data_IF_364465736571
#
_entry.id   IF_364465736571
#
_cell.length_a   1.000
_cell.length_b   1.000
_cell.length_c   1.000
_cell.angle_alpha   90.00
_cell.angle_beta   90.00
_cell.angle_gamma   90.00
#
_symmetry.space_group_name_H-M   'P 1'
#
loop_
_entity.id
_entity.type
_entity.pdbx_description
1 polymer ?
#
# COMPACT_ATOMS: atom_id res chain seq x y z
N UNK A 1 -21.01 -22.37 40.09
CA UNK A 1 -20.65 -22.36 38.62
C UNK A 1 -19.33 -20.87 38.54
N UNK A 2 -18.21 -21.53 38.13
CA UNK A 2 -17.57 -20.85 37.55
C UNK A 2 -17.78 -20.13 36.83
N UNK A 3 -17.26 -18.81 37.30
CA UNK A 3 -17.46 -17.62 36.54
C UNK A 3 -16.82 -17.55 35.54
N UNK A 4 -16.89 -17.70 34.40
CA UNK A 4 -16.42 -17.40 33.09
C UNK A 4 -15.77 -16.00 32.73
N UNK A 5 -14.32 -15.87 32.77
CA UNK A 5 -14.02 -14.62 32.37
C UNK A 5 -13.80 -14.02 30.95
N UNK A 6 -14.75 -12.75 30.89
CA UNK A 6 -15.09 -12.03 29.59
C UNK A 6 -13.79 -11.65 29.20
N UNK A 7 -13.26 -11.71 27.94
CA UNK A 7 -11.85 -11.37 26.67
C UNK A 7 -12.80 -10.55 26.04
N UNK A 8 -12.30 -9.62 25.37
CA UNK A 8 -12.72 -8.91 24.43
C UNK A 8 -11.37 -8.96 24.15
N UNK A 9 -11.48 -9.20 22.27
CA UNK A 9 -10.67 -9.19 21.37
C UNK A 9 -10.34 -8.12 20.29
N UNK A 10 -9.56 -7.27 20.30
CA UNK A 10 -9.16 -6.42 19.26
C UNK A 10 -8.41 -6.70 18.19
N UNK A 11 -8.35 -7.35 17.01
CA UNK A 11 -7.48 -7.63 16.25
C UNK A 11 -7.54 -6.28 15.40
N UNK A 12 -6.18 -6.15 14.57
CA UNK A 12 -6.07 -5.28 13.76
C UNK A 12 -4.69 -4.96 13.40
N UNK A 13 -4.50 -4.00 11.93
CA UNK A 13 -2.82 -3.89 11.73
C UNK A 13 -2.35 -3.05 12.63
N UNK A 14 -3.16 -2.16 13.25
CA UNK A 14 -2.69 -0.98 14.31
C UNK A 14 -1.81 0.20 13.14
N UNK A 15 -1.62 0.99 12.05
CA UNK A 15 -0.62 1.05 11.51
C UNK A 15 -0.89 2.91 11.05
N UNK A 16 -0.99 3.23 11.86
CA UNK A 16 -0.68 3.11 13.51
C UNK A 16 -1.84 2.82 14.20
N UNK A 17 -2.05 2.66 15.79
CA UNK A 17 -2.81 3.00 16.41
C UNK A 17 -3.01 3.82 16.92
N UNK A 18 -4.89 4.49 17.02
CA UNK A 18 -5.46 6.17 17.31
C UNK A 18 -6.27 5.91 17.85
N UNK A 19 -6.58 7.01 18.54
CA UNK A 19 -7.63 7.48 19.97
C UNK A 19 -9.26 6.67 19.44
N UNK A 20 -9.20 6.44 17.99
CA UNK A 20 -10.80 5.93 17.32
C UNK A 20 -10.60 4.10 17.86
N UNK A 21 -9.69 3.79 18.20
CA UNK A 21 -9.53 2.10 18.55
C UNK A 21 -9.80 2.25 19.72
N UNK A 22 -8.78 3.02 20.36
CA UNK A 22 -9.04 3.53 21.87
C UNK A 22 -10.15 3.67 22.83
N UNK A 23 -11.01 4.59 22.05
CA UNK A 23 -12.51 5.17 22.21
C UNK A 23 -13.19 3.36 22.19
N UNK A 24 -13.18 2.70 21.02
CA UNK A 24 -14.12 1.54 20.58
C UNK A 24 -13.72 1.02 21.74
N UNK A 25 -12.52 0.19 21.75
CA UNK A 25 -12.16 -0.43 23.04
C UNK A 25 -12.74 -0.58 24.39
N UNK A 26 -12.54 1.01 25.05
CA UNK A 26 -13.15 2.02 26.43
C UNK A 26 -14.54 0.96 26.41
N UNK A 27 -15.20 1.59 25.38
CA UNK A 27 -16.68 1.61 25.58
C UNK A 27 -17.19 0.32 25.06
N UNK A 28 -16.23 -0.68 24.65
CA UNK A 28 -16.86 -1.96 24.46
C UNK A 28 -17.02 -2.85 25.90
N UNK A 29 -15.45 -2.53 26.70
CA UNK A 29 -14.82 -2.86 27.70
C UNK A 29 -16.28 -2.88 28.83
N UNK A 30 -16.98 -1.23 28.95
CA UNK A 30 -17.98 -0.57 29.70
C UNK A 30 -19.37 -1.30 29.63
N UNK A 31 -19.29 -1.09 28.21
CA UNK A 31 -20.73 -1.61 27.89
C UNK A 31 -21.29 -3.13 28.00
N UNK A 32 -20.22 -4.15 27.59
CA UNK A 32 -20.81 -5.45 27.79
C UNK A 32 -19.79 -5.90 28.96
N UNK A 33 -19.59 -5.51 29.87
CA UNK A 33 -18.97 -5.65 30.91
C UNK A 33 -17.77 -6.69 30.91
N UNK A 34 -17.06 -6.51 30.22
CA UNK A 34 -15.72 -7.48 30.10
C UNK A 34 -14.46 -7.20 31.20
N UNK A 35 -14.07 -8.55 31.40
CA UNK A 35 -12.94 -8.31 32.31
C UNK A 35 -11.59 -7.79 32.21
N UNK A 36 -11.56 -7.64 30.59
CA UNK A 36 -10.10 -7.20 29.88
C UNK A 36 -10.68 -7.06 28.38
N UNK A 37 -9.83 -5.74 27.91
CA UNK A 37 -9.15 -6.17 26.23
C UNK A 37 -8.29 -6.64 25.76
N UNK A 38 -8.31 -7.77 24.86
CA UNK A 38 -6.82 -8.29 24.74
C UNK A 38 -6.85 -7.94 22.70
N UNK A 39 -5.38 -6.87 23.00
CA UNK A 39 -5.19 -6.23 21.48
C UNK A 39 -4.60 -7.08 20.43
N UNK A 40 -4.32 -7.40 19.29
CA UNK A 40 -3.50 -8.51 19.16
C UNK A 40 -3.08 -8.14 17.33
N UNK A 41 -1.68 -7.40 17.62
CA UNK A 41 -1.41 -6.50 16.27
C UNK A 41 -0.67 -7.81 15.17
N UNK A 42 -1.67 -7.09 14.24
CA UNK A 42 -1.47 -8.74 13.07
C UNK A 42 0.25 -8.50 12.90
N UNK A 43 0.81 -9.93 12.82
CA UNK A 43 1.87 -9.74 12.81
C UNK A 43 2.04 -9.73 10.95
N UNK A 44 1.43 -10.85 10.26
CA UNK A 44 1.73 -10.85 8.70
C UNK A 44 0.29 -11.48 8.19
N UNK A 45 -0.93 -9.92 7.99
CA UNK A 45 -1.66 -9.85 7.61
C UNK A 45 -1.76 -10.58 6.36
N UNK A 46 -2.89 -12.06 6.20
CA UNK A 46 -3.08 -12.79 5.30
C UNK A 46 -3.92 -11.92 3.96
N UNK A 47 -4.84 -11.23 4.37
CA UNK A 47 -5.55 -10.66 3.41
C UNK A 47 -4.91 -8.97 2.77
N UNK A 48 -3.75 -8.34 3.03
CA UNK A 48 -3.41 -7.40 3.12
C UNK A 48 -1.49 -7.42 2.73
N UNK A 49 -1.33 -7.63 1.07
CA UNK A 49 -0.29 -7.56 0.57
C UNK A 49 0.44 -5.64 0.19
N UNK A 50 0.46 -5.14 1.67
CA UNK A 50 0.67 -3.52 1.75
C UNK A 50 1.92 -3.47 1.92
N UNK A 51 2.73 -2.93 0.78
CA UNK A 51 4.01 -2.74 0.49
C UNK A 51 4.16 -1.82 1.08
N UNK A 52 3.98 -0.58 1.91
CA UNK A 52 4.05 0.14 3.06
C UNK A 52 3.32 0.01 4.89
N UNK A 53 3.28 -1.01 5.33
CA UNK A 53 3.59 -1.37 6.39
C UNK A 53 4.29 -1.22 7.55
N UNK A 54 4.20 -0.62 8.38
CA UNK A 54 5.35 -0.15 9.23
C UNK A 54 5.64 -1.64 10.15
N UNK A 55 7.04 -2.40 10.20
CA UNK A 55 7.36 -3.11 10.71
C UNK A 55 6.80 -4.08 11.66
N UNK A 56 6.39 -5.42 11.85
CA UNK A 56 5.38 -5.72 12.75
C UNK A 56 5.98 -5.02 14.16
N UNK A 57 7.23 -5.06 14.58
CA UNK A 57 7.89 -4.38 15.78
C UNK A 57 7.56 -2.97 15.78
N UNK A 58 7.17 -2.22 15.30
CA UNK A 58 6.52 -0.81 15.48
C UNK A 58 5.63 -0.46 15.90
N UNK A 59 4.56 -1.58 15.25
CA UNK A 59 3.49 -1.51 15.28
C UNK A 59 2.75 -2.36 16.73
N UNK A 60 3.59 -3.18 17.25
CA UNK A 60 3.45 -3.96 17.90
C UNK A 60 4.04 -2.74 19.58
N UNK A 61 5.27 -2.63 19.52
CA UNK A 61 5.00 -1.35 20.18
C UNK A 61 4.27 -0.21 19.97
N UNK A 62 3.82 0.22 19.12
CA UNK A 62 2.66 1.58 19.33
C UNK A 62 1.55 1.03 19.80
N UNK A 63 1.40 -0.09 19.61
CA UNK A 63 -0.06 -0.90 20.86
C UNK A 63 0.60 -0.73 21.79
N UNK A 64 1.38 -1.25 22.27
CA UNK A 64 1.54 -1.14 23.65
C UNK A 64 1.79 -0.44 24.26
N UNK A 65 2.44 1.01 23.78
CA UNK A 65 2.64 2.30 24.10
C UNK A 65 1.17 2.87 24.56
N UNK A 66 0.18 2.58 23.54
CA UNK A 66 -1.13 2.94 23.58
C UNK A 66 -1.92 2.84 24.69
N UNK A 67 -1.67 1.29 25.47
CA UNK A 67 -2.30 0.57 26.56
C UNK A 67 -1.67 0.89 27.78
N UNK A 68 -0.83 1.39 27.87
CA UNK A 68 0.14 1.53 29.43
C UNK A 68 -0.25 2.32 29.97
N UNK A 69 -1.90 3.01 29.90
CA UNK A 69 -1.93 3.77 31.32
C UNK A 69 -3.73 3.11 31.43
N UNK A 70 -4.05 1.75 30.94
CA UNK A 70 -5.13 1.22 31.39
C UNK A 70 -4.73 -0.11 31.61
N UNK A 71 -4.99 -0.57 32.90
CA UNK A 71 -4.83 -1.84 33.42
C UNK A 71 -5.47 -3.02 32.78
N UNK A 72 -6.80 -2.74 32.13
CA UNK A 72 -7.65 -3.63 31.62
C UNK A 72 -7.44 -3.72 29.88
N UNK A 73 -6.83 -3.11 29.55
CA UNK A 73 -6.02 -3.47 28.79
C UNK A 73 -4.78 -4.21 28.31
N UNK A 74 -4.88 -5.41 27.53
CA UNK A 74 -3.73 -6.16 27.32
C UNK A 74 -3.29 -6.32 25.99
N UNK A 75 -1.83 -6.74 26.05
CA UNK A 75 -1.22 -7.01 24.22
C UNK A 75 -1.53 -8.14 24.01
N UNK A 76 -1.39 -8.77 23.00
CA UNK A 76 -1.07 -10.24 23.03
C UNK A 76 0.00 -9.90 21.74
N UNK A 77 0.75 -11.13 21.65
CA UNK A 77 2.13 -11.05 20.30
C UNK A 77 2.18 -12.68 20.34
N UNK A 78 1.63 -13.37 20.38
CA UNK A 78 0.82 -14.16 19.39
C UNK A 78 0.88 -14.19 17.94
N UNK A 79 0.22 -13.27 17.55
CA UNK A 79 0.53 -13.26 16.09
C UNK A 79 2.03 -12.38 15.28
N UNK A 80 2.06 -11.53 16.73
CA UNK A 80 3.63 -11.14 16.39
C UNK A 80 4.78 -11.65 16.48
N UNK A 81 4.57 -12.90 17.19
CA UNK A 81 5.48 -14.08 16.79
C UNK A 81 5.44 -15.07 15.90
N UNK A 82 4.48 -14.89 15.08
CA UNK A 82 4.01 -15.62 14.05
C UNK A 82 4.71 -15.20 12.48
N UNK A 83 5.55 -16.07 12.26
CA UNK A 83 6.55 -15.90 10.51
C UNK A 83 4.97 -16.39 9.55
N UNK A 84 4.08 -16.99 10.06
CA UNK A 84 2.69 -17.40 8.77
C UNK A 84 2.16 -16.50 8.32
N UNK A 85 1.03 -16.61 7.57
CA UNK A 85 -0.06 -15.63 7.49
C UNK A 85 -1.11 -15.91 8.73
N UNK A 86 -1.31 -14.90 9.24
CA UNK A 86 -2.66 -15.02 10.37
C UNK A 86 -3.77 -15.20 10.45
N UNK A 87 -4.63 -15.94 10.28
CA UNK A 87 -5.97 -15.88 10.10
C UNK A 87 -6.67 -16.07 11.57
N UNK A 88 -7.70 -14.57 11.53
CA UNK A 88 -8.65 -15.28 13.00
C UNK A 88 -9.00 -16.43 13.25
N UNK A 89 -9.28 -17.05 12.79
CA UNK A 89 -9.56 -18.73 13.44
C UNK A 89 -8.68 -19.13 14.17
N UNK A 90 -7.29 -19.34 13.41
CA UNK A 90 -6.46 -19.81 14.24
C UNK A 90 -6.05 -18.86 15.70
N UNK A 91 -5.67 -17.89 15.49
CA UNK A 91 -5.53 -16.90 16.61
C UNK A 91 -6.67 -17.00 17.76
N UNK A 92 -8.29 -17.37 17.71
CA UNK A 92 -8.97 -17.60 18.33
C UNK A 92 -8.82 -19.15 18.90
N UNK A 93 -8.99 -20.09 18.33
CA UNK A 93 -8.47 -21.31 18.71
C UNK A 93 -7.31 -21.73 19.38
N UNK A 94 -5.94 -20.82 19.18
CA UNK A 94 -5.02 -20.89 20.12
C UNK A 94 -5.16 -19.77 21.71
N UNK A 95 -6.00 -19.14 21.34
CA UNK A 95 -6.68 -18.05 22.54
C UNK A 95 -7.15 -19.02 23.65
N UNK A 96 -8.25 -19.61 22.91
CA UNK A 96 -9.25 -20.93 23.87
C UNK A 96 -8.05 -22.06 24.19
N UNK A 97 -7.22 -22.28 24.07
CA UNK A 97 -6.02 -23.11 24.66
C UNK A 97 -5.65 -23.11 25.83
N UNK A 98 -5.37 -21.27 25.38
CA UNK A 98 -4.47 -20.85 26.43
C UNK A 98 -5.18 -20.36 27.80
N UNK A 99 -6.76 -19.88 27.56
CA UNK A 99 -7.61 -19.27 28.52
C UNK A 99 -8.81 -20.19 28.21
N UNK A 100 -8.75 -21.52 29.20
CA UNK A 100 -9.43 -22.50 28.99
C UNK A 100 -11.31 -21.81 29.73
N UNK A 101 -10.75 -21.01 30.84
CA UNK A 101 -11.81 -20.20 31.23
C UNK A 101 -12.76 -19.16 31.15
N UNK A 102 -12.56 -19.07 29.86
CA UNK A 102 -12.76 -17.72 29.67
C UNK A 102 -13.96 -17.84 28.15
N UNK A 103 -14.71 -16.93 28.01
CA UNK A 103 -15.26 -16.39 27.43
C UNK A 103 -15.03 -15.21 26.50
N UNK A 104 -14.95 -15.73 24.90
CA UNK A 104 -14.16 -14.89 24.06
C UNK A 104 -15.52 -14.01 22.71
N UNK A 105 -15.41 -12.20 23.11
CA UNK A 105 -15.74 -11.45 22.16
C UNK A 105 -15.18 -10.87 21.28
N UNK A 106 -14.98 -11.39 20.01
CA UNK A 106 -14.21 -10.47 18.97
C UNK A 106 -14.98 -9.43 18.21
N UNK A 107 -14.22 -8.34 18.50
CA UNK A 107 -14.76 -6.56 18.44
C UNK A 107 -14.47 -6.79 16.87
N UNK A 108 -15.36 -6.57 15.92
CA UNK A 108 -15.27 -6.14 14.51
C UNK A 108 -16.23 -4.51 14.25
N UNK A 109 -15.86 -4.44 13.11
CA UNK A 109 -16.36 -3.60 12.38
C UNK A 109 -17.62 -3.39 11.35
N UNK A 110 -18.41 -3.16 11.17
CA UNK A 110 -19.52 -3.31 9.79
C UNK A 110 -18.77 -3.96 8.75
N UNK A 111 -17.86 -3.28 8.03
CA UNK A 111 -16.87 -3.60 7.13
C UNK A 111 -16.32 -4.85 6.82
N UNK A 112 -16.14 -5.37 8.41
CA UNK A 112 -15.62 -6.66 8.79
C UNK A 112 -16.10 -7.50 8.66
N UNK A 113 -18.09 -7.45 9.30
CA UNK A 113 -19.22 -8.95 8.99
C UNK A 113 -19.53 -8.73 8.04
N UNK A 114 -19.69 -7.78 6.73
CA UNK A 114 -20.04 -7.81 5.62
C UNK A 114 -19.37 -8.78 4.96
N UNK A 115 -18.11 -9.20 5.01
CA UNK A 115 -16.83 -9.71 4.68
C UNK A 115 -16.57 -11.38 5.38
N UNK A 116 -17.49 -11.55 6.64
CA UNK A 116 -16.99 -12.52 7.41
C UNK A 116 -17.04 -13.43 6.88
N UNK A 117 -18.00 -13.96 5.81
CA UNK A 117 -18.23 -15.38 5.31
C UNK A 117 -16.77 -15.85 4.40
N UNK A 118 -16.15 -14.66 3.85
CA UNK A 118 -14.77 -15.00 2.99
C UNK A 118 -13.51 -15.65 3.77
N UNK A 119 -13.75 -15.02 5.38
CA UNK A 119 -12.48 -15.45 5.99
C UNK A 119 -12.25 -17.23 5.82
N UNK A 120 -11.09 -17.28 6.41
CA UNK A 120 -10.49 -18.38 6.98
C UNK A 120 -10.95 -19.39 7.74
N UNK A 121 -12.14 -20.32 7.39
CA UNK A 121 -12.67 -20.81 8.25
C UNK A 121 -13.60 -20.46 8.77
N UNK A 122 -14.36 -19.72 8.26
CA UNK A 122 -15.22 -18.62 8.86
C UNK A 122 -16.49 -19.19 9.70
N UNK A 123 -17.25 -20.59 9.13
CA UNK A 123 -18.23 -20.81 10.20
C UNK A 123 -18.03 -21.44 11.37
N UNK A 124 -16.73 -22.06 11.65
CA UNK A 124 -15.61 -22.49 12.62
C UNK A 124 -16.16 -21.26 13.48
N UNK A 125 -14.89 -20.26 12.91
CA UNK A 125 -14.92 -19.13 13.55
C UNK A 125 -16.17 -18.30 14.29
N UNK A 126 -17.37 -18.19 13.39
CA UNK A 126 -18.31 -17.76 13.95
C UNK A 126 -19.13 -18.57 14.91
N UNK A 127 -18.93 -19.69 15.37
CA UNK A 127 -19.70 -20.64 16.11
C UNK A 127 -18.23 -20.42 17.90
N UNK A 128 -16.97 -20.53 17.13
CA UNK A 128 -15.55 -20.28 18.29
C UNK A 128 -15.79 -18.87 19.37
N UNK A 129 -16.65 -17.87 18.86
CA UNK A 129 -16.38 -17.13 20.02
C UNK A 129 -17.90 -16.32 19.82
N UNK A 130 -18.53 -15.28 20.64
CA UNK A 130 -19.09 -14.22 20.75
C UNK A 130 -18.82 -12.88 19.98
N UNK A 131 -19.34 -12.48 18.84
CA UNK A 131 -18.80 -11.05 18.13
C UNK A 131 -19.76 -9.47 18.78
N UNK A 132 -18.95 -8.74 18.76
CA UNK A 132 -19.24 -7.45 18.99
C UNK A 132 -19.13 -6.62 17.36
N UNK A 133 -20.54 -6.43 17.01
CA UNK A 133 -19.71 -5.25 15.55
C UNK A 133 -20.51 -3.80 16.04
N UNK A 134 -19.14 -3.17 16.08
CA UNK A 134 -19.03 -1.68 15.95
C UNK A 134 -19.67 -1.29 14.73
N UNK A 135 -21.11 -0.42 14.62
CA UNK A 135 -21.27 0.67 13.77
C UNK A 135 -20.30 1.54 13.02
N UNK A 136 -20.00 1.87 11.39
CA UNK A 136 -19.11 2.73 11.12
C UNK A 136 -20.19 3.67 10.42
N UNK A 137 -19.79 4.69 9.94
CA UNK A 137 -21.16 5.74 9.43
C UNK A 137 -21.14 5.87 8.36
N UNK A 138 -20.59 5.06 7.33
CA UNK A 138 -20.59 4.80 5.84
C UNK A 138 -21.15 3.26 5.99
N UNK A 139 -21.90 3.16 6.19
CA UNK A 139 -22.42 0.94 5.58
C UNK A 139 -23.91 1.18 5.95
N UNK A 140 -24.41 0.91 5.14
CA UNK A 140 -25.70 0.39 4.83
C UNK A 140 -26.58 0.03 5.97
N UNK A 141 -27.15 0.09 7.15
CA UNK A 141 -27.67 -0.01 8.28
C UNK A 141 -28.57 -1.43 7.84
N UNK A 142 -29.52 -1.37 7.04
CA UNK A 142 -29.96 -2.67 6.27
C UNK A 142 -29.36 -3.96 5.95
N UNK A 143 -28.44 -3.59 4.60
CA UNK A 143 -27.41 -4.79 4.65
C UNK A 143 -27.25 -4.93 6.15
N UNK A 144 -26.26 -4.53 6.69
CA UNK A 144 -25.09 -4.78 7.87
C UNK A 144 -26.47 -5.50 8.80
N UNK A 145 -27.41 -5.15 8.93
CA UNK A 145 -28.84 -5.85 10.01
C UNK A 145 -29.15 -7.64 9.13
N UNK A 146 -29.44 -7.30 8.13
CA UNK A 146 -30.15 -8.72 7.35
C UNK A 146 -28.74 -9.86 7.16
N UNK A 147 -27.43 -9.23 7.51
CA UNK A 147 -26.41 -9.90 7.20
C UNK A 147 -25.96 -10.76 8.82
N UNK A 148 -26.00 -9.89 9.55
CA UNK A 148 -26.00 -10.25 11.69
C UNK A 148 -27.10 -11.30 11.38
N UNK A 149 -29.13 -11.22 10.80
CA UNK A 149 -29.72 -12.26 10.68
C UNK A 149 -29.50 -13.14 10.29
N UNK A 150 -29.02 -13.37 8.87
CA UNK A 150 -28.02 -14.48 8.15
C UNK A 150 -27.47 -15.41 8.82
N UNK A 151 -26.42 -14.38 9.50
CA UNK A 151 -25.25 -15.37 10.33
C UNK A 151 -25.62 -15.78 11.61
N UNK A 152 -26.47 -15.54 12.53
CA UNK A 152 -27.56 -16.07 13.30
C UNK A 152 -28.08 -17.06 12.97
N UNK A 153 -28.68 -17.05 12.40
CA UNK A 153 -30.06 -17.76 11.99
C UNK A 153 -29.14 -19.41 11.01
N UNK A 154 -28.30 -19.19 10.30
CA UNK A 154 -27.96 -20.24 9.55
C UNK A 154 -26.55 -20.64 10.37
N UNK A 155 -26.30 -20.16 11.07
CA UNK A 155 -24.34 -20.57 10.97
C UNK A 155 -24.20 -20.46 12.98
N UNK A 156 -25.27 -19.89 13.06
CA UNK A 156 -25.05 -20.08 14.93
C UNK A 156 -24.69 -18.85 15.57
N UNK A 157 -24.21 -18.09 14.94
CA UNK A 157 -23.56 -16.89 15.13
C UNK A 157 -23.84 -16.03 16.40
N UNK A 158 -23.30 -16.01 17.26
CA UNK A 158 -23.46 -14.90 18.51
C UNK A 158 -23.18 -13.53 18.56
N UNK A 159 -24.04 -12.54 18.00
CA UNK A 159 -23.66 -10.98 17.34
C UNK A 159 -24.05 -10.32 18.70
N UNK A 160 -23.59 -9.51 18.70
CA UNK A 160 -23.44 -7.72 19.99
C UNK A 160 -23.52 -6.44 18.94
N UNK A 161 -24.02 -5.90 18.48
CA UNK A 161 -24.37 -4.76 18.75
C UNK A 161 -23.86 -3.15 19.44
N UNK A 162 -22.50 -3.08 19.19
CA UNK A 162 -22.47 -1.31 19.83
C UNK A 162 -23.21 -0.31 18.67
N UNK A 163 -23.60 1.07 19.16
CA UNK A 163 -23.92 1.77 18.54
C UNK A 163 -22.66 3.49 18.91
N UNK A 164 -21.89 2.83 18.39
CA UNK A 164 -20.75 4.01 18.43
C UNK A 164 -20.93 5.34 18.01
N UNK A 165 -21.20 6.79 18.88
CA UNK A 165 -21.18 7.85 18.11
C UNK A 165 -20.02 8.43 18.50
N UNK A 166 -18.82 8.20 17.31
CA UNK A 166 -17.51 9.13 17.74
C UNK A 166 -16.95 9.41 15.87
N UNK A 167 -16.16 9.47 16.17
CA UNK A 167 -14.92 10.43 15.02
C UNK A 167 -14.56 9.35 14.10
N UNK A 168 -14.75 9.18 12.89
CA UNK A 168 -14.01 8.45 11.93
C UNK A 168 -12.36 9.22 11.51
N UNK A 169 -11.86 8.12 12.67
CA UNK A 169 -10.35 8.52 12.60
C UNK A 169 -9.69 7.09 12.54
N UNK A 170 -8.75 7.48 10.83
CA UNK A 170 -8.28 5.86 10.66
C UNK A 170 -7.12 5.98 10.25
N UNK A 171 -5.95 4.79 10.18
CA UNK A 171 -5.05 4.99 10.29
C UNK A 171 -4.48 5.65 8.93
N UNK A 172 -5.20 5.06 7.60
CA UNK A 172 -4.84 5.90 6.52
C UNK A 172 -4.83 7.70 6.35
N UNK A 173 -5.60 8.02 6.88
CA UNK A 173 -6.10 9.45 7.37
C UNK A 173 -4.43 9.98 7.95
N UNK A 174 -4.68 8.96 9.03
CA UNK A 174 -3.41 9.69 10.01
C UNK A 174 -2.22 10.14 9.18
N UNK A 175 -1.61 8.40 8.59
CA UNK A 175 -0.31 8.25 7.82
C UNK A 175 -0.23 9.16 6.51
N UNK A 176 -1.48 10.01 5.71
CA UNK A 176 -1.58 11.10 5.07
C UNK A 176 -1.12 11.79 5.38
N UNK A 177 -1.27 12.55 6.88
CA UNK A 177 -1.24 14.10 7.09
C UNK A 177 0.12 13.84 7.57
N UNK A 178 0.64 12.80 8.21
CA UNK A 178 2.79 12.99 7.98
C UNK A 178 3.45 12.90 7.02
N UNK A 179 2.49 12.19 5.77
CA UNK A 179 2.97 12.61 4.37
C UNK A 179 2.99 14.31 4.58
N UNK A 180 1.81 14.85 4.27
CA UNK A 180 1.47 16.30 4.08
C UNK A 180 2.10 16.85 4.90
N UNK A 181 3.36 16.39 5.92
CA UNK A 181 3.61 17.16 6.94
C UNK A 181 2.87 18.19 7.87
N UNK A 182 1.57 17.70 7.98
CA UNK A 182 0.52 18.02 9.03
C UNK A 182 0.40 17.19 10.38
N UNK A 183 0.03 18.39 11.53
CA UNK A 183 0.19 17.55 12.76
C UNK A 183 -1.28 16.67 12.88
N UNK A 184 -0.80 15.53 13.51
CA UNK A 184 -1.25 13.97 13.80
C UNK A 184 -1.90 14.39 15.44
N UNK A 185 -1.54 15.53 16.01
CA UNK A 185 -2.10 15.37 17.58
C UNK A 185 -3.39 15.62 17.85
N UNK A 186 -3.89 14.81 18.84
CA UNK A 186 -5.22 14.48 19.33
C UNK A 186 -5.71 13.16 18.48
N UNK A 187 -5.31 12.86 16.91
CA UNK A 187 -5.71 11.66 16.26
C UNK A 187 -5.26 10.50 16.78
N UNK A 188 -3.83 10.56 17.93
CA UNK A 188 -3.66 9.17 18.69
C UNK A 188 -3.26 9.57 19.62
N UNK A 189 -2.70 8.34 20.93
CA UNK A 189 -2.38 8.88 22.15
C UNK A 189 -1.17 9.56 21.75
N UNK A 190 -0.58 10.70 23.20
CA UNK A 190 0.82 11.07 23.10
C UNK A 190 2.15 10.81 22.39
N UNK A 191 2.13 9.36 23.79
CA UNK A 191 3.13 8.71 23.28
C UNK A 191 3.39 7.84 21.89
N UNK A 192 2.51 7.51 21.62
CA UNK A 192 2.38 7.37 20.37
C UNK A 192 2.46 7.95 19.11
N UNK A 193 2.58 9.39 19.05
CA UNK A 193 3.10 10.20 18.16
C UNK A 193 4.58 10.19 18.39
N UNK A 194 4.79 10.74 19.82
CA UNK A 194 6.58 10.63 20.05
C UNK A 194 7.44 9.54 19.63
N UNK A 195 6.29 8.16 19.73
CA UNK A 195 7.07 7.49 19.28
C UNK A 195 7.37 7.37 17.51
N UNK A 196 6.23 7.73 16.89
CA UNK A 196 6.23 8.20 15.34
C UNK A 196 7.19 9.10 14.99
N UNK A 197 7.03 9.78 15.74
CA UNK A 197 8.31 10.99 15.52
C UNK A 197 9.57 10.73 15.84
N UNK A 198 9.84 10.20 16.96
CA UNK A 198 11.43 9.57 17.18
C UNK A 198 12.03 8.14 16.51
N UNK A 199 10.96 7.86 15.48
CA UNK A 199 11.15 6.71 14.80
C UNK A 199 11.34 7.03 13.38
N UNK A 200 10.96 7.97 12.78
CA UNK A 200 10.71 8.81 11.92
C UNK A 200 9.66 7.86 10.90
N UNK A 201 8.53 7.58 11.61
CA UNK A 201 7.61 6.55 10.89
C UNK A 201 6.85 7.54 9.81
N UNK A 202 6.16 6.69 9.09
CA UNK A 202 5.46 7.43 8.09
C UNK A 202 5.43 8.94 7.69
N UNK A 203 6.96 9.26 7.66
CA UNK A 203 7.67 10.17 6.29
C UNK A 203 7.92 9.79 4.98
N UNK A 204 6.89 10.13 4.26
CA UNK A 204 7.24 9.93 2.42
C UNK A 204 8.78 10.98 2.33
N UNK A 205 9.78 10.58 2.84
CA UNK A 205 11.00 11.38 1.98
C UNK A 205 11.75 10.71 1.64
N UNK A 206 12.78 11.18 0.81
CA UNK A 206 13.63 10.66 -0.27
C UNK A 206 15.07 10.80 1.22
N UNK A 207 15.46 9.36 1.88
CA UNK A 207 16.32 8.97 2.79
C UNK A 207 17.89 8.66 2.34
N UNK A 208 17.59 8.66 0.83
CA UNK A 208 19.22 8.27 -0.11
C UNK A 208 19.85 9.80 0.71
N UNK A 209 21.14 9.23 1.35
CA UNK A 209 22.16 10.72 1.60
C UNK A 209 22.32 11.60 0.56
N UNK A 210 22.82 13.03 0.34
CA UNK A 210 22.75 13.76 -0.61
C UNK A 210 24.34 13.47 -1.39
N UNK A 211 25.28 12.44 -0.52
CA UNK A 211 26.30 12.03 -0.71
C UNK A 211 26.17 11.05 -2.06
N UNK A 212 25.19 10.12 -1.55
CA UNK A 212 24.98 8.71 -2.43
C UNK A 212 24.17 9.45 -3.72
N UNK A 213 23.42 10.58 -3.64
CA UNK A 213 22.27 10.86 -4.83
C UNK A 213 23.20 11.78 -6.13
N UNK A 214 24.63 12.27 -5.30
CA UNK A 214 25.62 13.29 -5.79
C UNK A 214 26.43 11.87 -6.81
N UNK A 215 27.02 10.69 -6.09
CA UNK A 215 27.39 9.60 -6.72
C UNK A 215 26.88 8.78 -7.35
N UNK A 216 25.54 8.76 -7.33
CA UNK A 216 24.88 8.48 -8.71
C UNK A 216 24.49 9.36 -9.48
N UNK A 217 24.14 10.60 -9.54
CA UNK A 217 24.01 11.53 -10.52
C UNK A 217 25.09 11.52 -11.55
N UNK A 218 26.78 11.62 -10.99
CA UNK A 218 27.81 11.70 -11.46
C UNK A 218 27.99 10.05 -12.64
N UNK A 219 27.54 9.31 -11.57
CA UNK A 219 27.19 7.93 -12.54
C UNK A 219 26.93 7.93 -13.47
N UNK A 220 25.57 8.20 -13.78
CA UNK A 220 24.53 8.18 -14.96
C UNK A 220 24.95 9.26 -16.03
N UNK A 221 25.76 10.29 -15.43
CA UNK A 221 26.07 11.32 -16.50
C UNK A 221 27.34 10.93 -17.09
N UNK A 222 28.03 9.52 -16.64
CA UNK A 222 29.46 9.15 -17.09
C UNK A 222 28.48 8.18 -18.50
N UNK A 223 27.51 7.41 -18.37
CA UNK A 223 27.06 6.95 -19.53
C UNK A 223 26.33 7.41 -20.68
N UNK A 224 26.25 8.36 -20.33
CA UNK A 224 25.03 9.18 -21.49
C UNK A 224 24.88 10.61 -21.83
N UNK A 225 25.07 11.26 -23.03
CA UNK A 225 24.90 12.49 -23.22
C UNK A 225 24.00 13.38 -22.48
N UNK A 226 24.40 14.58 -22.48
CA UNK A 226 24.82 15.94 -21.65
C UNK A 226 22.98 16.72 -21.66
N UNK A 227 22.33 15.84 -23.35
CA UNK A 227 21.30 16.16 -23.31
C UNK A 227 20.36 14.68 -22.76
N UNK A 228 20.39 13.74 -22.71
CA UNK A 228 19.95 12.72 -22.12
C UNK A 228 20.02 12.59 -20.80
N UNK A 229 20.86 13.34 -20.06
CA UNK A 229 21.04 13.99 -18.62
C UNK A 229 20.06 14.63 -18.37
N UNK A 230 20.39 15.80 -18.88
CA UNK A 230 19.12 16.51 -18.45
C UNK A 230 17.73 16.13 -18.41
N UNK A 231 17.50 15.15 -19.88
CA UNK A 231 16.04 14.78 -19.62
C UNK A 231 15.82 13.66 -18.46
N UNK A 232 16.81 12.71 -17.75
CA UNK A 232 17.19 11.71 -16.66
C UNK A 232 16.23 13.04 -15.39
N UNK A 233 16.87 14.17 -15.55
CA UNK A 233 17.40 14.50 -13.76
C UNK A 233 15.44 15.57 -14.03
N UNK A 234 15.10 15.25 -15.68
CA UNK A 234 13.75 16.33 -15.56
C UNK A 234 12.34 15.03 -15.16
N UNK A 235 12.92 13.72 -15.53
CA UNK A 235 11.93 12.63 -15.08
C UNK A 235 12.28 13.00 -13.65
N UNK A 236 13.21 12.38 -12.95
CA UNK A 236 13.42 12.12 -11.83
C UNK A 236 13.02 13.68 -11.04
N UNK A 237 12.96 14.96 -11.41
CA UNK A 237 11.74 16.16 -10.42
C UNK A 237 10.69 15.83 -10.48
N UNK A 238 10.25 15.30 -11.74
CA UNK A 238 8.68 15.45 -11.55
C UNK A 238 8.24 13.99 -11.18
N UNK A 239 8.95 12.82 -11.75
CA UNK A 239 8.54 11.93 -10.62
C UNK A 239 8.39 11.77 -8.49
N UNK A 240 9.24 12.85 -8.65
CA UNK A 240 9.66 12.88 -7.15
C UNK A 240 8.28 13.69 -6.59
N UNK A 241 8.05 14.47 -7.30
CA UNK A 241 7.15 15.39 -7.25
C UNK A 241 5.55 14.20 -7.09
N UNK A 242 5.34 13.57 -8.15
CA UNK A 242 4.42 12.57 -7.86
C UNK A 242 4.12 11.92 -7.17
N UNK A 243 5.50 11.01 -6.78
CA UNK A 243 5.65 9.77 -5.69
C UNK A 243 5.38 10.80 -4.73
N UNK A 244 5.59 11.54 -3.86
CA UNK A 244 5.15 12.74 -2.72
C UNK A 244 3.45 12.94 -2.88
N UNK A 245 2.97 13.09 -3.93
CA UNK A 245 1.53 13.27 -3.91
C UNK A 245 0.37 12.05 -4.02
N UNK A 246 1.06 11.15 -4.67
CA UNK A 246 0.51 9.51 -4.41
C UNK A 246 0.46 8.89 -3.85
N UNK A 247 1.44 9.08 -2.49
CA UNK A 247 2.19 8.13 -1.51
C UNK A 247 3.19 7.30 -1.78
N UNK A 248 4.13 7.30 -3.44
CA UNK A 248 4.77 6.17 -3.90
C UNK A 248 6.02 6.61 -2.45
N UNK A 249 6.85 5.54 -2.60
CA UNK A 249 7.90 5.40 -1.56
C UNK A 249 9.14 6.40 -2.57
N UNK A 250 9.18 7.39 -2.19
CA UNK A 250 10.00 8.70 -2.43
C UNK A 250 11.78 8.07 -2.85
N UNK A 251 12.44 6.93 -2.08
CA UNK A 251 13.55 6.58 -2.63
C UNK A 251 13.52 5.56 -3.36
N UNK A 252 12.40 4.61 -4.16
CA UNK A 252 11.83 3.81 -5.12
C UNK A 252 11.71 4.69 -6.20
N UNK A 253 10.79 5.74 -6.62
CA UNK A 253 10.51 7.16 -7.17
C UNK A 253 11.68 7.42 -7.84
N UNK A 254 13.01 7.85 -6.47
CA UNK A 254 13.92 8.54 -7.19
C UNK A 254 14.87 7.16 -8.05
N UNK A 255 14.87 6.09 -7.30
CA UNK A 255 16.08 5.04 -7.93
C UNK A 255 14.94 4.50 -9.48
N UNK A 256 13.55 4.08 -9.57
CA UNK A 256 13.05 4.20 -10.90
C UNK A 256 13.23 5.23 -11.87
N UNK A 257 13.16 6.72 -11.50
CA UNK A 257 13.45 7.85 -12.51
C UNK A 257 14.98 8.20 -12.71
N UNK A 258 15.74 8.11 -11.71
CA UNK A 258 17.20 8.49 -12.13
C UNK A 258 17.96 7.30 -13.13
N UNK A 259 17.19 5.70 -13.06
CA UNK A 259 18.03 4.58 -13.77
C UNK A 259 17.14 4.56 -14.71
N UNK A 260 15.59 4.95 -15.00
CA UNK A 260 15.21 4.50 -16.39
C UNK A 260 15.66 4.65 -17.44
N UNK A 261 16.53 5.45 -17.99
CA UNK A 261 17.31 5.60 -19.13
C UNK A 261 18.80 4.88 -19.07
N UNK A 262 19.29 4.39 -18.46
CA UNK A 262 20.88 3.92 -17.51
C UNK A 262 21.43 3.10 -18.42
N UNK A 263 20.72 2.38 -19.63
CA UNK A 263 21.12 1.58 -20.85
C UNK A 263 20.66 2.43 -21.69
N UNK A 264 20.27 3.82 -22.16
CA UNK A 264 20.24 4.19 -23.54
C UNK A 264 20.98 4.11 -24.54
N UNK A 265 21.79 4.56 -24.41
CA UNK A 265 23.42 4.49 -25.38
C UNK A 265 24.18 3.58 -25.23
N UNK A 266 23.58 2.78 -24.54
CA UNK A 266 23.83 1.20 -24.10
C UNK A 266 23.97 0.25 -25.78
N UNK A 267 24.93 -0.37 -26.50
CA UNK A 267 24.93 -0.93 -27.99
C UNK A 267 24.10 -2.12 -27.34
N UNK A 268 22.80 -1.92 -27.98
CA UNK A 268 22.05 -2.89 -27.81
C UNK A 268 21.75 -4.18 -28.66
N UNK A 269 22.91 -4.63 -29.47
CA UNK A 269 23.71 -6.09 -29.98
C UNK A 269 24.24 -6.52 -29.53
N UNK A 270 24.75 -6.24 -28.21
CA UNK A 270 25.45 -6.80 -26.56
C UNK A 270 24.28 -7.99 -26.16
N UNK A 271 24.82 -9.70 -26.01
CA UNK A 271 24.16 -10.64 -25.90
C UNK A 271 23.77 -10.45 -24.45
N UNK A 272 22.76 -10.49 -23.67
CA UNK A 272 22.37 -10.00 -22.75
C UNK A 272 21.62 -11.25 -22.50
N UNK A 273 21.39 -11.81 -21.34
CA UNK A 273 20.63 -12.84 -21.10
C UNK A 273 19.29 -12.40 -20.62
N UNK A 274 18.73 -11.78 -21.61
CA UNK A 274 17.39 -11.22 -21.17
C UNK A 274 16.36 -11.74 -22.72
N UNK A 275 14.48 -12.20 -22.25
CA UNK A 275 14.16 -12.00 -23.24
C UNK A 275 13.28 -10.55 -24.02
N UNK A 276 13.76 -10.33 -25.32
CA UNK A 276 13.02 -9.88 -25.69
C UNK A 276 11.91 -10.32 -26.56
N UNK A 277 10.62 -9.88 -26.37
CA UNK A 277 9.64 -10.34 -27.72
C UNK A 277 10.15 -9.59 -29.39
N UNK A 278 9.21 -10.35 -30.23
CA UNK A 278 9.59 -10.07 -31.62
C UNK A 278 9.43 -8.67 -31.93
N UNK A 279 8.74 -8.00 -31.35
CA UNK A 279 8.92 -6.71 -31.45
C UNK A 279 9.85 -5.93 -31.20
N UNK A 280 10.30 -5.73 -29.95
CA UNK A 280 11.45 -5.29 -29.57
C UNK A 280 12.60 -6.14 -30.25
N UNK A 281 12.71 -7.07 -30.75
CA UNK A 281 14.10 -7.94 -31.57
C UNK A 281 13.95 -6.87 -32.49
N UNK A 282 13.32 -6.46 -33.34
CA UNK A 282 12.66 -5.56 -34.93
C UNK A 282 12.77 -3.59 -34.31
N UNK A 283 12.78 -3.93 -32.98
CA UNK A 283 12.86 -2.07 -32.17
C UNK A 283 13.90 -2.24 -31.53
N UNK A 284 15.07 -1.88 -31.75
CA UNK A 284 16.29 -2.30 -31.32
C UNK A 284 16.13 -0.78 -29.94
N UNK A 285 15.87 0.66 -30.12
CA UNK A 285 15.75 1.56 -29.31
C UNK A 285 14.83 1.49 -27.96
N UNK A 286 14.11 -0.22 -28.13
CA UNK A 286 13.01 -0.59 -26.82
C UNK A 286 13.67 -1.17 -25.97
N UNK A 287 14.86 -1.79 -26.48
CA UNK A 287 15.41 -2.62 -25.53
C UNK A 287 15.82 -2.05 -24.10
N UNK A 288 16.52 -0.68 -24.49
CA UNK A 288 17.12 -0.17 -22.72
C UNK A 288 16.66 -0.30 -21.67
N UNK A 289 15.14 -0.51 -21.68
CA UNK A 289 14.25 -0.23 -20.10
C UNK A 289 14.85 -1.72 -19.86
N UNK A 290 14.74 -3.09 -20.44
CA UNK A 290 15.15 -4.08 -20.13
C UNK A 290 16.45 -4.35 -19.56
N UNK A 291 17.27 -3.95 -20.85
CA UNK A 291 19.21 -4.02 -20.53
C UNK A 291 19.25 -3.60 -19.42
N UNK A 292 18.74 -2.17 -18.84
CA UNK A 292 19.21 -1.66 -17.71
C UNK A 292 18.68 -2.09 -16.45
N UNK A 293 17.11 -2.24 -16.39
CA UNK A 293 16.92 -3.25 -15.31
C UNK A 293 18.38 -4.58 -14.94
N UNK A 294 18.39 -5.47 -15.86
CA UNK A 294 19.54 -6.70 -15.82
C UNK A 294 20.75 -5.75 -15.48
N UNK A 295 21.39 -4.67 -15.93
CA UNK A 295 22.47 -4.25 -15.46
C UNK A 295 22.67 -3.88 -13.98
N UNK A 296 21.00 -3.13 -13.95
CA UNK A 296 21.52 -2.69 -12.35
C UNK A 296 21.41 -3.63 -11.12
N UNK A 297 20.15 -4.61 -11.81
CA UNK A 297 20.49 -6.10 -10.74
C UNK A 297 21.25 -7.01 -10.12
N UNK A 298 22.43 -6.81 -11.25
CA UNK A 298 23.94 -7.14 -11.72
C UNK A 298 25.16 -6.75 -10.70
N UNK A 299 24.83 -5.50 -11.10
CA UNK A 299 26.01 -4.66 -10.92
C UNK A 299 26.01 -3.31 -9.98
N UNK A 300 24.56 -3.39 -9.36
CA UNK A 300 24.30 -2.42 -8.56
C UNK A 300 23.71 -2.62 -7.45
N UNK A 301 23.47 -4.05 -7.24
CA UNK A 301 22.69 -4.46 -6.24
C UNK A 301 21.07 -3.96 -5.37
N UNK A 302 20.73 -3.47 -6.86
CA UNK A 302 19.20 -3.43 -6.88
C UNK A 302 18.37 -4.66 -7.38
N UNK A 303 17.80 -5.16 -6.02
CA UNK A 303 17.31 -6.05 -5.57
C UNK A 303 15.84 -5.69 -5.88
N UNK A 304 15.07 -4.82 -5.47
CA UNK A 304 13.72 -4.68 -5.63
C UNK A 304 13.25 -4.55 -6.96
N UNK A 305 12.45 -5.72 -6.69
CA UNK A 305 11.67 -5.36 -8.51
C UNK A 305 10.86 -5.08 -8.86
N UNK A 306 10.18 -3.74 -7.77
CA UNK A 306 9.66 -2.93 -8.19
C UNK A 306 9.92 -1.21 -9.31
N UNK A 307 11.14 -1.67 -8.28
CA UNK A 307 12.12 -0.53 -9.00
C UNK A 307 12.80 -1.08 -10.23
N UNK A 308 12.98 -2.43 -10.25
CA UNK A 308 13.34 -2.79 -11.85
C UNK A 308 12.14 -2.91 -12.59
N UNK A 309 11.59 -3.57 -12.11
CA UNK A 309 10.04 -3.59 -13.24
C UNK A 309 9.69 -2.13 -13.66
N UNK A 310 9.52 -1.16 -13.25
CA UNK A 310 9.28 0.58 -13.51
C UNK A 310 10.38 0.67 -14.47
N UNK A 311 11.88 0.12 -14.20
CA UNK A 311 12.63 0.56 -15.54
C UNK A 311 12.72 -0.31 -16.36
N UNK A 312 12.19 -1.69 -16.34
CA UNK A 312 12.11 -2.67 -17.67
C UNK A 312 11.31 -1.91 -18.75
N UNK A 313 10.13 -1.77 -17.56
CA UNK A 313 8.94 -1.47 -18.42
C UNK A 313 8.31 -0.33 -19.13
N UNK A 314 9.21 0.92 -18.43
CA UNK A 314 8.59 2.26 -18.30
C UNK A 314 8.72 2.62 -20.36
N UNK A 315 9.30 1.91 -20.74
CA UNK A 315 9.43 2.29 -23.03
C UNK A 315 7.76 1.81 -23.49
N UNK A 316 7.54 0.89 -23.21
CA UNK A 316 6.21 0.15 -23.76
C UNK A 316 4.97 -0.05 -22.64
N UNK A 317 5.30 0.13 -21.42
CA UNK A 317 4.00 -0.53 -20.78
C UNK A 317 3.88 -1.69 -20.83
N UNK A 318 2.99 -2.32 -19.84
CA UNK A 318 2.70 -3.59 -20.10
C UNK A 318 1.05 -3.03 -18.98
N UNK A 319 -0.35 -4.10 -19.09
CA UNK A 319 -0.89 -4.41 -18.30
C UNK A 319 -0.50 -4.79 -16.80
N UNK A 320 -1.43 -4.21 -15.57
CA UNK A 320 -1.30 -4.53 -14.28
C UNK A 320 -0.05 -3.85 -13.91
N UNK A 321 0.05 -2.58 -14.15
CA UNK A 321 1.84 -1.86 -13.87
C UNK A 321 1.13 -1.39 -12.44
N UNK A 322 2.58 -1.27 -11.75
CA UNK A 322 2.37 -1.18 -10.09
C UNK A 322 2.04 0.69 -10.56
N UNK A 323 1.82 1.32 -9.00
CA UNK A 323 1.88 2.97 -9.44
C UNK A 323 3.03 3.30 -9.30
N UNK A 324 4.15 2.83 -8.77
CA UNK A 324 6.00 3.37 -8.92
C UNK A 324 5.65 2.94 -10.63
N UNK A 325 5.65 1.61 -11.29
CA UNK A 325 5.58 1.83 -13.16
C UNK A 325 5.02 2.56 -13.79
N UNK A 326 3.54 3.06 -13.23
CA UNK A 326 3.30 4.02 -13.94
C UNK A 326 3.90 5.74 -13.99
N UNK A 327 4.00 5.69 -12.60
CA UNK A 327 4.79 7.14 -12.21
C UNK A 327 6.13 7.25 -13.08
N UNK A 328 6.86 6.11 -13.34
CA UNK A 328 7.67 6.12 -14.30
C UNK A 328 7.70 6.24 -15.79
N UNK A 329 6.89 5.32 -16.04
CA UNK A 329 6.33 5.89 -17.60
C UNK A 329 5.93 7.02 -17.85
N UNK A 330 4.72 7.54 -17.19
CA UNK A 330 4.36 8.48 -17.20
C UNK A 330 5.12 10.02 -16.90
N UNK A 331 6.04 9.92 -15.85
CA UNK A 331 7.21 11.34 -15.93
C UNK A 331 8.54 11.19 -17.06
N UNK A 332 8.50 10.17 -17.81
CA UNK A 332 9.41 9.90 -18.93
C UNK A 332 8.81 10.38 -20.41
N UNK A 333 7.26 10.07 -20.32
CA UNK A 333 6.43 10.88 -20.98
C UNK A 333 6.24 12.14 -20.98
N UNK A 334 5.44 13.18 -19.88
CA UNK A 334 5.12 14.12 -19.67
C UNK A 334 6.24 15.44 -19.25
N UNK A 335 7.45 14.54 -18.88
CA UNK A 335 8.60 15.60 -18.31
C UNK A 335 8.91 16.99 -19.14
N UNK A 336 9.23 18.38 -18.22
CA UNK A 336 8.80 19.33 -18.93
C UNK A 336 9.46 19.44 -20.18
N UNK A 337 10.74 19.04 -20.10
CA UNK A 337 11.69 19.04 -21.56
C UNK A 337 11.41 18.13 -22.59
N UNK A 338 9.99 17.71 -22.32
CA UNK A 338 9.16 17.10 -23.54
C UNK A 338 8.27 18.91 -24.62
N UNK A 339 8.59 19.88 -23.92
CA UNK A 339 8.07 20.89 -24.08
C UNK A 339 6.04 21.03 -23.91
N UNK A 340 5.57 22.20 -24.25
CA UNK A 340 4.40 22.36 -23.77
C UNK A 340 3.39 21.82 -25.37
N UNK A 341 2.25 21.08 -25.08
CA UNK A 341 1.14 21.38 -25.99
C UNK A 341 -0.45 21.50 -25.22
N UNK A 342 -1.42 21.35 -25.77
CA UNK A 342 -2.61 21.23 -24.85
C UNK A 342 -2.62 19.88 -24.13
N UNK A 343 -2.24 18.78 -25.37
CA UNK A 343 -2.25 17.40 -24.57
C UNK A 343 -1.51 16.96 -23.76
N UNK A 344 -0.32 17.44 -23.99
CA UNK A 344 1.06 17.50 -23.04
C UNK A 344 0.24 18.31 -21.05
N UNK A 345 0.00 19.05 -21.60
CA UNK A 345 -0.39 20.02 -20.14
C UNK A 345 -1.78 19.36 -19.34
N UNK A 346 -2.58 18.70 -20.30
CA UNK A 346 -4.09 18.20 -19.89
C UNK A 346 -3.22 16.79 -19.27
N UNK A 347 -2.15 16.16 -19.77
CA UNK A 347 -1.45 14.70 -19.28
C UNK A 347 -0.96 14.93 -18.36
N UNK A 348 -0.58 16.17 -18.01
CA UNK A 348 0.51 16.51 -16.84
C UNK A 348 -0.51 16.87 -15.45
N UNK A 349 -1.71 17.23 -16.10
CA UNK A 349 -2.63 17.76 -14.79
C UNK A 349 -3.64 16.57 -14.72
N UNK A 350 -3.58 15.68 -15.57
CA UNK A 350 -4.10 14.34 -14.60
C UNK A 350 -2.88 13.50 -14.31
N UNK A 351 -1.59 13.49 -14.27
CA UNK A 351 -0.94 12.60 -13.92
C UNK A 351 -0.35 13.50 -12.22
N UNK A 352 -0.87 14.76 -12.03
CA UNK A 352 -1.50 15.26 -10.21
C UNK A 352 -2.60 14.73 -9.69
N UNK A 353 -3.18 14.08 -10.57
CA UNK A 353 -4.56 13.85 -10.29
C UNK A 353 -5.22 12.44 -10.13
N UNK A 354 -4.88 11.69 -10.66
CA UNK A 354 -4.59 10.50 -10.80
C UNK A 354 -4.08 9.89 -11.98
N UNK A 355 -3.32 8.78 -11.31
CA UNK A 355 -2.29 8.07 -12.31
C UNK A 355 -2.96 6.88 -13.38
N UNK A 356 -3.97 6.32 -12.80
CA UNK A 356 -4.61 5.64 -14.15
C UNK A 356 -5.65 6.17 -14.93
N UNK A 357 -5.56 7.50 -14.72
CA UNK A 357 -6.40 8.17 -16.05
C UNK A 357 -5.55 8.62 -16.82
N UNK A 358 -4.45 9.14 -16.42
CA UNK A 358 -3.08 9.85 -16.94
C UNK A 358 -2.55 8.79 -17.68
N UNK A 359 -2.92 6.93 -17.62
CA UNK A 359 -2.19 6.20 -17.98
C UNK A 359 -3.27 5.82 -18.96
N UNK A 360 -4.78 5.68 -19.06
CA UNK A 360 -5.72 6.35 -20.63
C UNK A 360 -5.08 7.39 -21.23
N UNK A 361 -5.03 8.36 -20.94
CA UNK A 361 -4.49 9.59 -21.77
C UNK A 361 -3.60 9.37 -22.26
N UNK A 362 -2.58 8.84 -21.86
CA UNK A 362 -1.20 8.68 -22.41
C UNK A 362 -1.18 7.58 -23.47
N UNK A 363 -2.10 6.65 -23.37
CA UNK A 363 -2.19 5.88 -24.44
C UNK A 363 -2.61 5.85 -25.42
N UNK A 364 -3.86 7.01 -25.37
CA UNK A 364 -4.33 7.56 -26.67
C UNK A 364 -3.37 8.90 -27.18
N UNK A 365 -2.63 9.13 -26.40
CA UNK A 365 -1.52 10.39 -26.92
C UNK A 365 -0.43 9.44 -27.48
N UNK A 366 0.20 8.70 -27.38
CA UNK A 366 0.42 7.18 -28.23
C UNK A 366 0.58 6.93 -29.31
N UNK A 367 -0.94 6.42 -29.07
CA UNK A 367 -1.33 5.76 -30.47
C UNK A 367 -1.77 6.47 -31.55
N UNK A 368 -2.00 7.83 -31.07
CA UNK A 368 -2.55 8.78 -31.98
C UNK A 368 -1.14 9.42 -32.55
N UNK A 369 0.00 9.85 -31.76
CA UNK A 369 1.42 10.02 -32.73
C UNK A 369 2.16 9.02 -33.11
N UNK A 370 1.72 7.56 -33.16
CA UNK A 370 2.53 6.65 -33.55
C UNK A 370 1.64 6.50 -34.54
N UNK A 371 0.80 6.11 -34.66
CA UNK A 371 -0.05 5.24 -36.16
C UNK A 371 -0.71 6.34 -37.13
N UNK A 372 -0.91 7.76 -36.71
CA UNK A 372 -1.63 9.08 -37.45
C UNK A 372 -0.03 9.77 -38.26
N UNK A 373 0.38 10.65 -36.69
CA UNK A 373 1.41 11.42 -37.14
C UNK A 373 2.69 10.49 -38.36
N UNK A 374 3.33 9.47 -37.09
CA UNK A 374 4.94 8.76 -37.72
C UNK A 374 4.64 7.81 -38.56
N UNK A 375 2.99 7.43 -38.28
CA UNK A 375 3.32 5.91 -39.53
C UNK A 375 3.93 4.88 -39.59
N UNK A 376 4.18 4.59 -37.66
CA UNK A 376 4.98 3.37 -36.84
C UNK A 376 4.02 2.07 -36.54
N UNK A 377 4.29 1.23 -36.57
CA UNK A 377 4.20 -0.15 -35.67
C UNK A 377 3.90 0.39 -34.12
N UNK A 378 2.90 0.07 -33.58
CA UNK A 378 2.87 0.01 -31.97
C UNK A 378 2.94 -1.51 -31.52
N UNK A 379 3.40 -1.28 -30.38
CA UNK A 379 3.91 -2.53 -29.53
C UNK A 379 2.92 -3.14 -28.68
N UNK A 380 2.19 -4.56 -29.11
CA UNK A 380 0.67 -5.12 -28.40
C UNK A 380 0.33 -4.44 -27.19
N UNK A 381 1.45 -4.17 -26.72
CA UNK A 381 1.19 -3.75 -25.15
C UNK A 381 0.46 -2.00 -25.24
N UNK A 382 0.44 -1.60 -25.93
CA UNK A 382 -0.35 -0.22 -26.23
C UNK A 382 -1.88 -0.46 -26.16
N UNK A 383 -2.54 -1.57 -27.12
CA UNK A 383 -3.85 -1.80 -26.90
C UNK A 383 -4.77 -2.53 -25.76
N UNK A 384 -4.01 -3.45 -25.33
CA UNK A 384 -3.91 -3.90 -23.67
C UNK A 384 -3.89 -2.82 -23.13
N UNK A 385 -3.07 -1.94 -22.29
CA UNK A 385 -3.21 -0.69 -21.75
C UNK A 385 -4.57 0.02 -21.88
N UNK A 386 -5.17 0.52 -23.09
CA UNK A 386 -6.12 1.11 -23.44
C UNK A 386 -7.13 0.08 -22.93
N UNK A 387 -7.28 -1.16 -22.77
CA UNK A 387 -8.14 -1.84 -22.62
C UNK A 387 -8.54 -1.34 -21.22
N UNK A 388 -7.48 -1.93 -20.42
CA UNK A 388 -7.67 -1.34 -18.97
C UNK A 388 -7.96 -0.50 -18.80
N UNK A 389 -7.11 0.34 -18.78
CA UNK A 389 -7.87 2.00 -18.14
C UNK A 389 -8.67 2.47 -18.53
N UNK A 390 -9.31 2.07 -19.89
CA UNK A 390 -10.58 2.23 -20.15
C UNK A 390 -11.76 2.52 -19.01
N UNK A 391 -11.54 2.24 -18.22
CA UNK A 391 -12.39 1.94 -16.74
C UNK A 391 -12.49 3.18 -16.38
N UNK A 392 -11.62 4.39 -16.39
CA UNK A 392 -11.22 5.53 -15.88
C UNK A 392 -11.10 6.60 -16.50
N UNK A 393 -11.59 6.66 -17.74
CA UNK A 393 -12.20 7.78 -18.33
C UNK A 393 -13.53 8.63 -17.68
#
# INVERSE_FOLDING_TARGET
MEVLRKIGIMGGTFDPIHNGHMIIAQEVLEHFKLDKILFIPNGNPSHKKVSHLSSKKNRYNMVKLAILDNPDFQISDIEYQSDKPNYSYNTISSLKELYSDSEFYFIVGDDSILDILNWYKSHQLLTLCKFIVVNRPYYDNDAVSEQINLLTQNYGAQILRLNHLGFDISSTSIRNRIYQNKSIKYLVPPIVEDYIRKKELYHNCLTIPKSEQKHIEKLIASKMSSKRFSHTLGVKDLGLKLAFLHGINMNKAYLGCIYHDFAKEEDPSQDYPIYFDPFELTHPELKHGKIAAYLLAKSHDITDEDILNSIRYHTVGRPDMSDLEKLVYLSDMCEYGRGSSEKFDLLRTLCFKDLNRAMYYSSLILKESLVHEKKKEIHPSLDALIKEYKKYD
#
